data_IF_847301518881
#
_entry.id   IF_847301518881
#
_cell.length_a   1.000
_cell.length_b   1.000
_cell.length_c   1.000
_cell.angle_alpha   90.00
_cell.angle_beta   90.00
_cell.angle_gamma   90.00
#
_symmetry.space_group_name_H-M   'P 1'
#
loop_
_entity.id
_entity.type
_entity.pdbx_description
1 polymer ?
#
# COMPACT_ATOMS: atom_id res chain seq x y z
N UNK A 1 -31.23 -7.71 6.78
CA UNK A 1 -31.24 -9.06 6.95
C UNK A 1 -30.07 -9.73 8.62
N UNK A 2 -29.21 -8.60 8.68
CA UNK A 2 -28.08 -9.07 10.38
C UNK A 2 -29.73 -9.07 11.53
N UNK A 3 -29.88 -7.61 11.66
CA UNK A 3 -30.99 -7.85 12.46
C UNK A 3 -31.98 -8.96 12.46
N UNK A 4 -32.91 -8.94 11.13
CA UNK A 4 -33.85 -9.71 11.32
C UNK A 4 -33.22 -11.81 11.13
N UNK A 5 -32.50 -11.69 11.15
CA UNK A 5 -31.75 -12.94 11.04
C UNK A 5 -31.01 -13.58 12.33
N UNK A 6 -30.61 -12.41 12.59
CA UNK A 6 -29.32 -12.76 14.01
C UNK A 6 -29.58 -12.07 15.08
N UNK A 7 -30.61 -11.23 15.31
CA UNK A 7 -31.10 -10.45 16.50
C UNK A 7 -30.26 -9.24 16.99
N UNK A 8 -29.02 -9.02 15.75
CA UNK A 8 -27.94 -7.93 16.34
C UNK A 8 -28.50 -6.86 16.32
N UNK A 9 -28.84 -5.50 16.71
CA UNK A 9 -28.92 -4.39 16.37
C UNK A 9 -27.32 -3.54 15.46
N UNK A 10 -27.43 -3.35 14.43
CA UNK A 10 -26.57 -2.90 13.99
C UNK A 10 -26.76 -1.34 13.61
N UNK A 11 -25.40 -0.53 13.30
CA UNK A 11 -25.75 1.55 12.47
C UNK A 11 -25.69 0.99 10.90
N UNK A 12 -26.21 1.66 10.17
CA UNK A 12 -25.94 0.93 8.66
C UNK A 12 -25.51 2.71 8.60
N UNK A 13 -24.75 2.90 8.28
CA UNK A 13 -23.49 3.93 7.70
C UNK A 13 -24.14 4.08 6.53
N UNK A 14 -23.24 5.28 5.71
CA UNK A 14 -23.40 5.37 4.05
C UNK A 14 -22.54 4.33 3.43
N UNK A 15 -22.49 3.91 2.49
CA UNK A 15 -21.69 3.30 1.81
C UNK A 15 -20.54 3.48 1.37
N UNK A 16 -19.40 3.01 2.10
CA UNK A 16 -18.18 3.59 1.51
C UNK A 16 -16.67 2.46 0.15
N UNK A 17 -16.55 3.25 -0.43
CA UNK A 17 -15.96 3.07 -1.41
C UNK A 17 -14.72 2.43 -1.09
N UNK A 18 -13.93 1.26 -0.78
CA UNK A 18 -13.11 0.64 -0.80
C UNK A 18 -11.80 1.03 -1.45
N UNK A 19 -11.30 2.33 -1.54
CA UNK A 19 -10.20 2.62 -2.44
C UNK A 19 -8.70 2.30 -1.83
N UNK A 20 -7.41 2.44 -2.66
CA UNK A 20 -6.20 2.01 -2.55
C UNK A 20 -5.23 3.15 -3.03
N UNK A 21 -4.06 3.31 -2.53
CA UNK A 21 -3.05 3.85 -2.96
C UNK A 21 -2.27 3.16 -3.36
N UNK A 22 -1.74 3.73 -4.47
CA UNK A 22 -0.69 3.30 -4.90
C UNK A 22 0.62 3.97 -5.63
N UNK A 23 1.54 3.73 -6.16
CA UNK A 23 2.72 4.58 -6.60
C UNK A 23 2.77 3.98 -8.58
N UNK A 24 3.58 5.00 -9.27
CA UNK A 24 3.65 5.06 -10.76
C UNK A 24 5.02 4.94 -10.67
N UNK A 25 6.05 5.48 -10.58
CA UNK A 25 7.20 6.50 -10.48
C UNK A 25 8.70 5.44 -9.48
N UNK A 26 9.46 4.56 -9.97
CA UNK A 26 10.60 4.32 -9.60
C UNK A 26 11.38 5.44 -8.90
N UNK A 27 11.71 5.19 -7.38
CA UNK A 27 12.09 6.44 -6.69
C UNK A 27 13.33 5.65 -5.79
N UNK A 28 14.38 6.21 -6.04
CA UNK A 28 16.06 5.84 -5.52
C UNK A 28 15.04 7.11 -3.78
N UNK A 29 15.89 6.67 -3.29
CA UNK A 29 15.99 7.54 -1.86
C UNK A 29 16.71 7.41 -0.78
N UNK A 30 17.18 7.88 0.27
CA UNK A 30 17.96 7.47 1.61
C UNK A 30 17.00 8.46 2.70
N UNK A 31 17.26 7.95 4.16
CA UNK A 31 16.38 8.10 4.90
C UNK A 31 17.61 8.24 6.41
N UNK A 32 17.80 8.72 6.64
CA UNK A 32 18.74 8.80 8.03
C UNK A 32 18.32 9.16 9.62
N UNK A 33 17.52 8.12 10.53
CA UNK A 33 16.87 8.19 11.55
C UNK A 33 18.08 8.60 12.50
N UNK A 34 18.11 9.63 13.40
CA UNK A 34 18.96 10.23 14.51
C UNK A 34 18.27 10.67 15.37
N UNK A 35 18.65 10.35 16.67
CA UNK A 35 18.26 11.00 17.97
C UNK A 35 19.46 10.66 18.90
N UNK A 36 19.68 12.31 19.86
CA UNK A 36 20.30 12.17 20.59
C UNK A 36 19.89 13.07 21.51
N UNK A 37 19.32 12.11 22.69
CA UNK A 37 18.35 12.91 23.72
C UNK A 37 18.82 12.39 25.16
N UNK A 38 19.89 13.13 26.01
CA UNK A 38 19.77 12.45 27.10
C UNK A 38 19.96 11.13 27.85
N UNK A 39 20.40 10.20 26.78
CA UNK A 39 20.68 8.59 27.44
C UNK A 39 21.03 8.03 25.79
N UNK A 40 21.15 7.03 26.06
CA UNK A 40 21.55 6.11 24.57
C UNK A 40 20.97 6.72 23.02
N UNK A 41 21.26 7.09 22.53
CA UNK A 41 21.25 7.29 21.10
C UNK A 41 20.55 6.59 20.17
N UNK A 42 19.65 7.23 19.16
CA UNK A 42 19.39 6.16 18.31
C UNK A 42 19.84 6.52 16.84
N UNK A 43 20.27 5.91 16.00
CA UNK A 43 20.80 5.90 14.72
C UNK A 43 20.21 4.57 13.45
N UNK A 44 20.03 4.65 12.28
CA UNK A 44 19.52 4.04 11.63
C UNK A 44 19.48 4.86 10.24
N UNK A 45 20.53 4.55 9.50
CA UNK A 45 20.73 5.10 7.68
C UNK A 45 20.20 3.98 7.05
N UNK A 46 19.18 4.47 5.78
CA UNK A 46 18.57 2.91 5.04
C UNK A 46 18.92 3.83 3.75
N UNK A 47 19.63 3.41 2.52
CA UNK A 47 19.75 3.78 0.98
C UNK A 47 18.40 2.76 0.19
N UNK A 48 17.31 3.10 -0.10
CA UNK A 48 16.43 2.51 -1.12
C UNK A 48 16.16 2.31 -1.99
N UNK A 49 15.53 1.85 -2.61
CA UNK A 49 14.60 1.93 -3.93
C UNK A 49 13.29 1.62 -3.14
N UNK A 50 12.11 2.62 -4.06
CA UNK A 50 10.52 1.98 -4.36
C UNK A 50 10.42 2.02 -5.72
N UNK A 51 9.80 1.09 -5.71
CA UNK A 51 9.21 0.71 -7.15
C UNK A 51 8.07 0.01 -7.28
N UNK A 52 6.80 0.74 -8.19
CA UNK A 52 5.57 -0.11 -9.00
C UNK A 52 5.72 -1.65 -9.35
N UNK A 53 4.50 -2.34 -9.04
CA UNK A 53 4.27 -3.80 -8.98
C UNK A 53 3.13 -3.34 -9.80
N UNK A 54 2.67 -4.38 -11.04
CA UNK A 54 1.73 -4.84 -11.34
C UNK A 54 0.40 -5.29 -10.51
N UNK A 55 -0.45 -4.71 -10.76
CA UNK A 55 -1.81 -4.74 -10.02
C UNK A 55 -1.84 -6.27 -8.97
N UNK A 56 -2.22 -6.50 -8.25
CA UNK A 56 -2.14 -7.39 -7.25
C UNK A 56 -1.11 -8.18 -6.53
N UNK A 57 -0.16 -7.69 -6.85
CA UNK A 57 1.24 -8.08 -6.46
C UNK A 57 1.25 -8.10 -5.26
N UNK A 58 0.89 -6.91 -4.52
CA UNK A 58 1.00 -6.24 -3.02
C UNK A 58 2.18 -5.55 -2.76
N UNK A 59 2.93 -6.32 -1.87
CA UNK A 59 3.93 -5.36 -1.18
C UNK A 59 4.92 -6.56 -1.15
N UNK A 60 6.25 -6.00 -1.83
CA UNK A 60 7.59 -7.08 -1.90
C UNK A 60 8.65 -6.15 -1.23
N UNK A 61 9.76 -7.01 -0.42
CA UNK A 61 10.46 -6.49 0.40
C UNK A 61 11.82 -6.90 -0.50
N UNK A 62 13.06 -6.49 -0.66
CA UNK A 62 14.09 -7.33 -1.18
C UNK A 62 15.68 -6.64 -0.48
N UNK A 63 16.39 -7.56 0.19
CA UNK A 63 17.59 -6.43 0.42
C UNK A 63 18.73 -7.28 -0.50
N UNK A 64 19.31 -5.90 -1.28
CA UNK A 64 20.65 -5.98 -1.95
C UNK A 64 22.29 -5.73 -1.00
N UNK A 65 21.97 -5.28 0.20
CA UNK A 65 23.28 -4.37 0.72
C UNK A 65 24.21 -5.86 0.45
N UNK A 66 25.17 -5.16 0.44
CA UNK A 66 27.22 -5.44 0.21
C UNK A 66 27.93 -5.06 1.64
N UNK A 67 28.88 -5.68 2.15
CA UNK A 67 29.28 -5.42 2.96
C UNK A 67 29.35 -5.14 4.35
N UNK A 68 27.82 -5.52 4.88
CA UNK A 68 27.83 -5.32 6.07
C UNK A 68 27.61 -3.85 6.34
N UNK A 69 27.17 -2.56 5.94
CA UNK A 69 26.65 -1.29 5.93
C UNK A 69 25.17 -1.09 6.51
N UNK A 70 24.47 -2.07 7.05
CA UNK A 70 23.76 -2.76 7.02
C UNK A 70 23.56 -4.10 7.95
N UNK A 71 23.85 -4.44 8.59
CA UNK A 71 23.76 -5.79 9.39
C UNK A 71 22.67 -6.36 9.04
N UNK A 72 22.41 -7.58 8.97
CA UNK A 72 21.23 -8.81 8.38
C UNK A 72 20.15 -9.01 9.50
N UNK A 73 20.83 -8.60 10.84
CA UNK A 73 20.10 -8.73 12.26
C UNK A 73 18.89 -7.75 11.94
N UNK A 74 18.98 -6.41 11.16
CA UNK A 74 18.27 -5.55 11.12
C UNK A 74 17.16 -5.10 9.69
N UNK A 75 17.36 -5.87 9.00
CA UNK A 75 16.80 -6.38 7.61
C UNK A 75 15.01 -6.51 8.18
N UNK A 76 14.45 -7.14 8.67
CA UNK A 76 13.23 -7.68 9.27
C UNK A 76 12.85 -6.54 9.75
N UNK A 77 13.61 -5.79 10.57
CA UNK A 77 12.42 -4.34 11.31
C UNK A 77 12.96 -3.39 10.48
N UNK A 78 13.37 -3.44 9.27
CA UNK A 78 13.37 -2.53 8.00
C UNK A 78 12.14 -2.77 7.12
N UNK A 79 12.17 -4.02 6.76
CA UNK A 79 10.92 -4.79 6.07
C UNK A 79 9.23 -4.37 7.05
N UNK A 80 9.35 -5.14 8.29
CA UNK A 80 8.34 -4.48 9.26
C UNK A 80 7.77 -2.93 9.50
N UNK A 81 9.10 -2.12 9.63
CA UNK A 81 8.76 -0.51 9.22
C UNK A 81 8.06 0.04 8.10
N UNK A 82 8.71 -0.59 6.81
CA UNK A 82 7.73 -0.30 5.61
C UNK A 82 6.21 -1.00 5.84
N UNK A 83 5.99 -2.60 6.16
CA UNK A 83 5.29 -2.93 6.09
C UNK A 83 3.60 -2.38 7.08
N UNK A 84 4.00 -1.77 8.05
CA UNK A 84 3.43 -1.14 8.91
C UNK A 84 2.86 0.40 8.75
N UNK A 85 3.47 0.70 7.77
CA UNK A 85 3.16 2.14 6.97
C UNK A 85 2.42 1.69 5.21
N UNK A 86 1.97 0.77 5.34
CA UNK A 86 1.15 0.67 3.95
C UNK A 86 -0.04 0.53 4.69
N UNK A 87 -0.81 0.21 5.75
CA UNK A 87 -1.68 0.69 6.31
C UNK A 87 -2.83 1.88 6.11
N UNK A 88 -1.46 2.87 5.79
CA UNK A 88 -1.97 4.39 6.13
C UNK A 88 -1.53 5.06 5.23
N UNK A 89 -1.83 5.33 3.61
CA UNK A 89 -1.73 5.95 2.92
C UNK A 89 -0.83 7.67 2.93
N UNK A 90 -0.22 7.81 2.22
CA UNK A 90 0.47 9.33 2.23
C UNK A 90 -0.62 9.90 1.36
N UNK A 91 -1.62 10.00 0.68
CA UNK A 91 -2.75 10.92 -0.11
C UNK A 91 -3.84 11.28 0.68
N UNK A 92 -4.72 10.01 0.93
CA UNK A 92 -6.16 9.91 1.55
C UNK A 92 -5.56 9.35 2.61
N UNK A 93 -4.99 8.26 3.23
CA UNK A 93 -4.52 7.51 4.10
C UNK A 93 -5.24 6.05 3.76
N UNK A 94 -5.97 5.63 2.68
CA UNK A 94 -5.98 4.46 2.22
C UNK A 94 -4.47 3.49 1.91
N UNK A 95 -4.92 1.71 2.52
CA UNK A 95 -4.05 1.17 2.34
C UNK A 95 -3.04 1.15 1.22
N UNK A 96 -1.58 1.48 1.14
CA UNK A 96 -1.02 1.11 -0.34
C UNK A 96 -0.81 -0.14 -0.42
N UNK A 97 -0.95 -0.04 -1.82
CA UNK A 97 -0.38 -1.91 -2.66
C UNK A 97 0.35 -1.58 -3.83
N UNK A 98 0.63 -3.14 -4.06
CA UNK A 98 1.34 -2.85 -5.67
C UNK A 98 2.55 -2.23 -5.68
N UNK A 99 3.61 -2.54 -4.96
CA UNK A 99 5.14 -1.86 -4.66
C UNK A 99 6.12 -2.66 -4.28
N UNK A 100 7.46 -2.28 -4.53
CA UNK A 100 8.38 -3.31 -4.06
C UNK A 100 9.23 -2.34 -3.32
N UNK A 101 9.77 -2.27 -2.36
CA UNK A 101 11.49 -1.61 -1.66
C UNK A 101 12.31 -2.82 -1.61
N UNK A 102 14.18 -2.09 -2.18
CA UNK A 102 14.49 -2.90 -2.80
C UNK A 102 15.61 -1.85 -1.37
N UNK A 103 16.70 -2.50 -0.82
CA UNK A 103 17.10 -2.13 0.27
C UNK A 103 18.59 -2.27 -0.30
N UNK A 104 19.42 -0.85 -0.74
CA UNK A 104 20.33 -1.13 -1.53
C UNK A 104 21.77 -0.88 -0.94
N UNK A 105 21.54 -0.04 0.31
CA UNK A 105 22.21 -0.06 1.01
C UNK A 105 22.80 0.73 2.65
N UNK A 106 23.46 1.56 3.28
CA UNK A 106 22.58 2.61 4.84
C UNK A 106 24.17 2.26 5.38
N UNK A 107 23.64 2.47 6.68
CA UNK A 107 24.56 2.77 7.60
C UNK A 107 24.47 2.78 9.18
N UNK A 108 25.13 1.96 9.90
CA UNK A 108 24.94 1.56 11.32
C UNK A 108 25.72 2.38 12.31
N UNK A 109 25.87 2.33 13.56
CA UNK A 109 26.50 2.98 14.35
C UNK A 109 26.58 1.64 15.49
N UNK A 110 27.19 0.86 15.80
CA UNK A 110 27.89 -0.13 16.97
C UNK A 110 27.27 -0.23 18.19
N UNK A 111 27.15 1.69 18.63
CA UNK A 111 26.03 1.94 20.17
C UNK A 111 24.89 2.64 20.15
N UNK A 112 24.34 3.06 18.85
CA UNK A 112 22.84 3.51 18.88
C UNK A 112 22.37 2.87 17.66
N UNK A 113 22.54 1.73 16.85
CA UNK A 113 21.91 1.69 16.34
C UNK A 113 21.03 0.34 16.83
N UNK A 114 19.86 0.07 16.47
CA UNK A 114 18.72 -0.75 16.92
C UNK A 114 17.41 -1.52 16.01
N UNK A 115 17.01 -2.25 16.22
CA UNK A 115 15.96 -2.71 15.42
C UNK A 115 14.82 -1.53 15.57
N UNK A 116 14.68 -0.57 16.45
CA UNK A 116 13.86 0.14 16.60
C UNK A 116 14.24 1.39 15.94
N UNK A 117 15.55 1.68 16.06
CA UNK A 117 15.56 2.66 15.30
C UNK A 117 15.71 2.62 13.43
N UNK A 118 16.06 1.20 12.87
CA UNK A 118 15.60 1.06 11.65
C UNK A 118 14.24 0.96 11.28
N UNK A 119 13.67 0.17 12.06
CA UNK A 119 12.28 0.25 11.85
C UNK A 119 11.48 1.77 11.68
N UNK A 120 12.08 2.66 12.52
CA UNK A 120 11.60 4.36 12.61
C UNK A 120 12.28 4.90 11.48
N UNK A 121 13.56 4.81 11.03
CA UNK A 121 14.11 5.17 9.38
C UNK A 121 12.88 4.76 8.45
N UNK A 122 12.78 3.16 8.23
CA UNK A 122 11.86 2.68 7.12
C UNK A 122 10.53 3.27 7.29
N UNK A 123 9.80 3.38 8.66
CA UNK A 123 8.27 4.65 8.36
C UNK A 123 8.87 5.86 8.13
N UNK A 124 9.43 6.68 8.63
CA UNK A 124 9.82 7.77 7.93
C UNK A 124 10.15 8.32 6.64
N UNK A 125 11.26 6.93 6.07
CA UNK A 125 11.48 7.05 4.86
C UNK A 125 10.29 7.03 3.89
N UNK A 126 9.27 6.10 3.70
CA UNK A 126 7.90 5.87 3.29
C UNK A 126 7.63 6.96 3.34
N UNK A 127 7.20 7.47 4.56
CA UNK A 127 6.63 8.83 4.16
C UNK A 127 6.81 10.13 3.45
N UNK A 128 8.08 10.06 3.22
CA UNK A 128 9.28 11.43 2.97
C UNK A 128 8.98 10.67 1.03
N UNK A 129 9.12 9.33 0.85
CA UNK A 129 9.48 9.02 -0.64
C UNK A 129 8.03 8.92 -1.22
N UNK A 130 6.69 8.30 -0.50
CA UNK A 130 5.66 7.98 -1.49
C UNK A 130 5.52 9.34 -1.76
N UNK A 131 5.45 10.41 -1.80
CA UNK A 131 5.25 11.62 -2.30
C UNK A 131 5.34 11.87 -3.73
N UNK A 132 7.22 11.38 -3.64
CA UNK A 132 7.62 11.49 -5.03
C UNK A 132 7.75 10.67 -5.89
N UNK A 133 7.33 9.30 -5.49
CA UNK A 133 7.23 7.96 -6.52
C UNK A 133 5.45 8.10 -7.14
N UNK A 134 5.23 9.09 -7.33
CA UNK A 134 3.92 9.23 -8.37
C UNK A 134 2.73 8.85 -7.41
N UNK A 135 2.31 9.21 -6.04
CA UNK A 135 1.24 8.56 -5.43
C UNK A 135 0.10 8.77 -6.37
N UNK A 136 -1.13 7.57 -6.39
CA UNK A 136 -2.01 7.58 -6.97
C UNK A 136 -3.06 7.37 -5.92
N UNK A 137 -4.29 7.29 -6.30
CA UNK A 137 -5.46 6.99 -5.74
C UNK A 137 -5.95 5.49 -6.44
N UNK A 138 -6.63 4.18 -6.41
CA UNK A 138 -7.06 3.16 -6.70
C UNK A 138 -8.67 2.65 -6.51
N UNK A 139 -9.06 3.15 -7.42
CA UNK A 139 -11.13 2.70 -7.71
C UNK A 139 -10.75 1.31 -7.81
N UNK A 140 -11.53 0.52 -6.44
CA UNK A 140 -12.28 -0.58 -6.88
C UNK A 140 -12.78 -0.98 -8.45
N UNK A 141 -12.74 -1.77 -9.17
CA UNK A 141 -13.03 -2.04 -10.43
C UNK A 141 -13.47 -3.73 -10.05
N UNK A 142 -14.95 -4.16 -10.10
CA UNK A 142 -15.38 -5.45 -10.07
C UNK A 142 -16.07 -6.28 -11.42
N UNK A 143 -15.86 -7.16 -11.28
CA UNK A 143 -16.74 -8.07 -12.24
C UNK A 143 -18.55 -8.13 -11.91
N UNK A 144 -19.36 -7.75 -12.67
CA UNK A 144 -20.28 -7.38 -12.28
C UNK A 144 -21.63 -8.39 -13.25
N UNK A 145 -22.41 -9.42 -13.09
CA UNK A 145 -22.82 -9.75 -14.06
C UNK A 145 -24.53 -9.41 -13.97
N UNK A 146 -25.37 -9.16 -15.07
CA UNK A 146 -26.55 -8.22 -14.77
C UNK A 146 -27.54 -9.30 -15.33
N UNK A 147 -28.46 -9.91 -14.88
CA UNK A 147 -30.02 -10.47 -15.73
C UNK A 147 -31.04 -9.72 -15.99
N UNK A 148 -31.31 -8.95 -17.08
CA UNK A 148 -32.47 -8.64 -17.41
C UNK A 148 -32.96 -8.63 -18.69
N UNK A 149 -34.81 -8.70 -18.69
CA UNK A 149 -35.40 -9.15 -20.01
C UNK A 149 -34.88 -8.49 -21.15
N UNK A 150 -35.36 -9.17 -22.54
CA UNK A 150 -34.91 -8.35 -23.47
C UNK A 150 -35.23 -6.83 -23.86
N UNK A 151 -36.65 -6.32 -23.35
CA UNK A 151 -37.52 -5.24 -23.71
C UNK A 151 -35.97 -3.88 -22.43
N UNK A 152 -35.47 -4.85 -21.26
CA UNK A 152 -35.06 -3.66 -20.99
C UNK A 152 -33.13 -3.61 -21.12
N UNK A 153 -32.79 -4.57 -22.17
CA UNK A 153 -30.98 -4.85 -22.28
C UNK A 153 -30.60 -3.17 -21.95
N UNK A 154 -31.43 -2.51 -23.60
CA UNK A 154 -30.85 -1.29 -23.67
C UNK A 154 -30.40 -0.26 -22.45
N UNK A 155 -31.20 -0.09 -21.44
CA UNK A 155 -31.18 0.57 -20.74
C UNK A 155 -30.28 0.47 -19.49
N UNK A 156 -29.93 -1.05 -19.57
CA UNK A 156 -29.37 -1.42 -18.75
C UNK A 156 -27.76 -0.96 -19.24
N UNK A 157 -27.80 -1.62 -20.31
CA UNK A 157 -26.44 -0.67 -21.39
C UNK A 157 -26.39 0.49 -20.94
N UNK A 158 -26.75 1.02 -21.14
CA UNK A 158 -26.99 2.74 -21.13
C UNK A 158 -26.45 3.60 -19.28
N UNK A 159 -26.92 2.68 -18.34
CA UNK A 159 -26.57 2.74 -17.34
C UNK A 159 -25.42 2.16 -17.25
N UNK A 160 -24.96 1.89 -17.38
CA UNK A 160 -23.64 0.89 -17.03
C UNK A 160 -22.50 1.83 -17.86
N UNK A 161 -22.83 2.14 -19.12
CA UNK A 161 -21.73 2.75 -20.06
C UNK A 161 -21.22 4.23 -19.06
N UNK A 162 -22.68 4.79 -18.66
CA UNK A 162 -22.57 5.85 -17.82
C UNK A 162 -21.71 5.67 -16.46
N UNK A 163 -21.92 4.80 -15.63
CA UNK A 163 -21.33 4.37 -14.57
C UNK A 163 -20.00 4.15 -14.82
N UNK A 164 -19.29 4.08 -16.04
CA UNK A 164 -17.70 3.70 -17.08
C UNK A 164 -17.58 2.04 -16.72
N UNK A 165 -18.60 1.32 -17.27
CA UNK A 165 -18.68 0.12 -16.97
C UNK A 165 -18.41 -0.44 -18.41
N UNK A 166 -17.58 -1.34 -18.05
CA UNK A 166 -17.21 -2.50 -19.28
C UNK A 166 -17.81 -3.47 -19.88
N UNK A 167 -18.71 -3.80 -20.61
CA UNK A 167 -19.66 -4.58 -21.56
C UNK A 167 -18.65 -5.82 -22.04
N UNK A 168 -17.92 -6.58 -21.32
CA UNK A 168 -17.19 -7.92 -21.89
C UNK A 168 -18.56 -8.99 -22.55
N UNK A 169 -19.62 -9.26 -22.38
CA UNK A 169 -20.16 -10.03 -23.15
C UNK A 169 -21.58 -9.83 -22.66
N UNK A 170 -22.74 -10.20 -23.75
CA UNK A 170 -23.95 -10.38 -23.55
C UNK A 170 -24.09 -11.70 -24.54
N UNK A 171 -24.79 -12.78 -23.58
CA UNK A 171 -25.19 -13.85 -23.54
C UNK A 171 -27.13 -14.27 -23.30
N UNK A 172 -27.53 -14.81 -24.17
CA UNK A 172 -29.01 -15.19 -23.92
C UNK A 172 -29.43 -15.81 -22.74
N UNK A 173 -29.98 -15.35 -22.05
CA UNK A 173 -30.26 -16.51 -20.70
C UNK A 173 -31.51 -17.63 -21.39
N UNK A 174 -30.86 -18.79 -21.38
CA UNK A 174 -32.23 -19.62 -21.84
C UNK A 174 -33.37 -20.33 -20.98
#
# INVERSE_FOLDING_TARGET
ILKRTYGVEVDVGKPQVAYRESITVRTEDSYTHKKQSGGSGQFGKIDYIIEPLESGEGFQFESKVVGGNVPKEFWPAIEKGFKRSIDRGVLAGYPTVDFKVTLVDGSYHPVDSSAVAFETAARAGYRQTMPKAGAQILEPIMKLDVFVSDAHIGDAIGDLNRRRGIIKSQEPTA
#
